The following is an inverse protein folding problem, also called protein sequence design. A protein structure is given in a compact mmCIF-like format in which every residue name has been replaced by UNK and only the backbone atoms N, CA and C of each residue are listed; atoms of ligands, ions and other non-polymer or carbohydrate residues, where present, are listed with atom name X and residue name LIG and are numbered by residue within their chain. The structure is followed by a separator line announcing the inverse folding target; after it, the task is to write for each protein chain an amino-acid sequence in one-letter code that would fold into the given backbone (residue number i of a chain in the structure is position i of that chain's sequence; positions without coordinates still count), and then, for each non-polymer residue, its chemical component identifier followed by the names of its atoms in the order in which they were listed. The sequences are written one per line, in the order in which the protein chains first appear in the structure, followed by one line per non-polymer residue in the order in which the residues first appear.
data_IF_144436240094
#
_entry.id   IF_144436240094
#
_cell.length_a   1.000
_cell.length_b   1.000
_cell.length_c   1.000
_cell.angle_alpha   90.00
_cell.angle_beta   90.00
_cell.angle_gamma   90.00
#
_symmetry.space_group_name_H-M   'P 1'
#
loop_
_entity.id
_entity.type
_entity.pdbx_description
1 polymer ?
#
# COMPACT_ATOMS: atom_id res chain seq x y z
N UNK A 1 -36.02 20.14 2.43
CA UNK A 1 -35.24 18.73 1.88
C UNK A 1 -34.38 18.94 0.31
N UNK A 2 -34.33 20.05 0.00
CA UNK A 2 -33.73 20.61 -1.18
C UNK A 2 -32.35 20.70 -0.66
N UNK A 3 -32.06 21.96 0.38
CA UNK A 3 -30.75 22.30 0.77
C UNK A 3 -29.62 21.29 0.81
N UNK A 4 -29.92 20.10 1.21
CA UNK A 4 -28.65 19.36 1.33
C UNK A 4 -27.53 18.38 0.14
N UNK A 5 -28.93 18.46 -0.81
CA UNK A 5 -28.06 18.34 -1.78
C UNK A 5 -27.79 19.31 -3.16
N UNK A 6 -28.18 20.72 -2.70
CA UNK A 6 -27.80 21.68 -3.49
C UNK A 6 -26.17 21.59 -3.78
N UNK A 7 -25.07 21.82 -2.64
CA UNK A 7 -23.12 22.00 -2.70
C UNK A 7 -23.35 20.57 -3.36
N UNK A 8 -23.58 19.27 -3.53
CA UNK A 8 -22.43 18.46 -4.40
C UNK A 8 -23.02 18.97 -5.91
N UNK A 9 -24.68 19.49 -6.42
CA UNK A 9 -24.66 19.59 -7.86
C UNK A 9 -23.41 20.99 -8.15
N UNK A 10 -23.46 21.70 -7.40
CA UNK A 10 -22.78 22.57 -7.71
C UNK A 10 -21.09 22.20 -8.13
N UNK A 11 -20.90 21.37 -6.94
CA UNK A 11 -19.36 20.99 -6.68
C UNK A 11 -19.00 19.71 -8.10
N UNK A 12 -20.16 18.98 -8.57
CA UNK A 12 -20.16 18.46 -9.96
C UNK A 12 -19.85 18.72 -11.12
N UNK A 13 -20.78 20.10 -10.86
CA UNK A 13 -20.31 21.19 -12.26
C UNK A 13 -19.12 21.62 -12.33
N UNK A 14 -18.76 21.96 -11.71
CA UNK A 14 -17.17 22.96 -11.06
C UNK A 14 -16.13 21.80 -11.39
N UNK A 15 -16.34 20.26 -10.58
CA UNK A 15 -15.21 19.33 -11.24
C UNK A 15 -15.11 18.97 -12.65
N UNK A 16 -16.59 18.89 -13.45
CA UNK A 16 -16.81 18.59 -15.12
C UNK A 16 -16.10 19.72 -15.61
N UNK A 17 -16.21 21.20 -15.27
CA UNK A 17 -15.63 22.74 -15.85
C UNK A 17 -14.50 22.26 -15.21
N UNK A 18 -13.45 22.14 -14.44
CA UNK A 18 -11.90 21.72 -14.55
C UNK A 18 -11.66 20.74 -15.41
N UNK A 19 -12.32 19.60 -15.40
CA UNK A 19 -11.64 18.81 -16.18
C UNK A 19 -11.87 19.19 -18.04
N UNK A 20 -12.36 19.93 -18.21
CA UNK A 20 -12.46 20.64 -19.74
C UNK A 20 -11.41 21.20 -19.78
N UNK A 21 -11.45 22.57 -18.91
CA UNK A 21 -10.75 23.60 -19.24
C UNK A 21 -9.69 23.70 -19.05
N UNK A 22 -9.12 22.90 -17.68
CA UNK A 22 -8.09 22.69 -17.30
C UNK A 22 -7.93 21.34 -16.73
N UNK A 23 -7.62 20.63 -17.40
CA UNK A 23 -6.91 19.11 -17.78
C UNK A 23 -5.82 18.32 -16.88
N UNK A 24 -4.65 19.25 -17.30
CA UNK A 24 -3.49 18.81 -16.61
C UNK A 24 -3.56 18.92 -15.27
N UNK A 25 -4.46 20.04 -14.78
CA UNK A 25 -4.36 20.27 -13.46
C UNK A 25 -5.63 19.04 -12.73
N UNK A 26 -6.59 18.81 -13.58
CA UNK A 26 -7.33 18.12 -12.54
C UNK A 26 -6.99 16.56 -12.77
N UNK A 27 -6.16 15.84 -13.51
CA UNK A 27 -6.06 14.87 -13.50
C UNK A 27 -4.41 14.68 -12.88
N UNK A 28 -3.59 15.47 -13.18
CA UNK A 28 -2.49 15.34 -12.19
C UNK A 28 -2.83 15.16 -10.69
N UNK A 29 -4.14 15.88 -10.22
CA UNK A 29 -4.44 15.89 -8.49
C UNK A 29 -4.95 14.19 -8.56
N UNK A 30 -6.13 14.32 -9.63
CA UNK A 30 -6.76 12.26 -9.22
C UNK A 30 -5.77 11.54 -9.49
N UNK A 31 -4.77 11.26 -10.14
CA UNK A 31 -4.00 10.32 -10.41
C UNK A 31 -2.78 10.65 -9.40
N UNK A 32 -2.44 12.05 -8.82
CA UNK A 32 -1.99 11.80 -7.30
C UNK A 32 -2.47 11.64 -6.11
N UNK A 33 -3.34 11.39 -6.10
CA UNK A 33 -4.86 11.58 -5.05
C UNK A 33 -4.70 9.83 -5.10
N UNK A 34 -5.43 9.03 -6.37
CA UNK A 34 -5.80 7.95 -6.23
C UNK A 34 -4.94 6.88 -5.63
N UNK A 35 -2.95 6.73 -5.91
CA UNK A 35 -2.09 5.99 -5.34
C UNK A 35 -2.30 5.91 -4.05
N UNK A 36 -2.20 7.03 -3.09
CA UNK A 36 -2.34 6.95 -1.71
C UNK A 36 -3.71 6.47 -1.37
N UNK A 37 -4.52 6.48 -1.64
CA UNK A 37 -6.07 5.97 -1.55
C UNK A 37 -6.14 4.04 -1.83
N UNK A 38 -5.10 3.80 -3.27
CA UNK A 38 -4.89 2.30 -3.19
C UNK A 38 -4.24 1.82 -2.31
N UNK A 39 -3.19 2.26 -2.04
CA UNK A 39 -1.97 2.31 -1.34
C UNK A 39 -2.32 1.95 0.28
N UNK A 40 -3.67 2.62 0.38
CA UNK A 40 -3.73 2.65 1.27
C UNK A 40 -4.84 1.44 1.80
N UNK A 41 -6.07 1.13 0.76
CA UNK A 41 -7.03 0.55 0.69
C UNK A 41 -6.87 -1.32 0.05
N UNK A 42 -6.21 -1.13 -0.49
CA UNK A 42 -6.13 -2.09 -1.61
C UNK A 42 -5.02 -3.55 -0.53
N UNK A 43 -3.85 -2.86 0.17
CA UNK A 43 -3.65 -4.15 1.43
C UNK A 43 -4.25 -4.76 2.47
N UNK A 44 -5.55 -4.00 3.20
CA UNK A 44 -6.41 -4.96 3.53
C UNK A 44 -7.26 -5.33 2.84
N UNK A 45 -7.58 -4.98 1.86
CA UNK A 45 -9.01 -5.76 1.21
C UNK A 45 -7.94 -7.03 0.68
N UNK A 46 -6.62 -7.14 0.01
CA UNK A 46 -5.93 -8.44 -0.85
C UNK A 46 -5.77 -8.92 0.73
N UNK A 47 -5.33 -9.19 1.86
CA UNK A 47 -4.91 -9.58 3.23
C UNK A 47 -6.40 -10.33 3.62
N UNK A 48 -7.39 -9.70 3.75
CA UNK A 48 -8.79 -10.03 4.38
C UNK A 48 -9.64 -10.72 3.72
N UNK A 49 -9.71 -10.37 2.85
CA UNK A 49 -11.14 -11.11 1.40
C UNK A 49 -10.28 -11.76 0.51
N UNK A 50 -9.37 -11.82 -0.20
CA UNK A 50 -8.14 -12.44 -1.00
C UNK A 50 -7.30 -13.69 -0.16
N UNK A 51 -6.95 -13.38 0.68
CA UNK A 51 -6.10 -14.53 1.49
C UNK A 51 -4.85 -14.54 1.28
N UNK A 52 -4.61 -12.99 0.62
CA UNK A 52 -3.26 -13.35 0.20
C UNK A 52 -2.29 -13.03 1.69
N UNK A 53 -1.07 -13.61 1.55
CA UNK A 53 0.24 -13.87 2.35
C UNK A 53 1.45 -13.28 2.21
N UNK A 54 1.60 -12.44 3.21
CA UNK A 54 3.14 -11.88 2.78
C UNK A 54 4.21 -12.64 2.69
N UNK A 55 5.15 -13.25 2.34
CA UNK A 55 5.98 -13.97 2.17
C UNK A 55 6.88 -13.74 2.91
N UNK A 56 7.93 -14.77 3.98
CA UNK A 56 8.67 -14.31 4.53
C UNK A 56 9.89 -13.51 4.72
N UNK A 57 10.72 -13.08 4.96
CA UNK A 57 11.20 -12.02 4.96
C UNK A 57 12.96 -12.69 4.46
N UNK A 58 13.29 -12.56 3.78
CA UNK A 58 14.81 -13.23 3.23
C UNK A 58 15.89 -13.18 3.95
N UNK A 59 16.30 -13.82 4.56
CA UNK A 59 17.87 -14.00 5.41
C UNK A 59 18.74 -12.65 5.11
N UNK A 60 18.89 -11.59 5.62
CA UNK A 60 20.08 -10.51 4.98
C UNK A 60 21.57 -10.72 5.78
N UNK A 61 21.19 -11.81 6.75
CA UNK A 61 22.77 -11.98 7.06
C UNK A 61 22.88 -13.53 7.62
N UNK A 62 23.88 -14.59 7.58
CA UNK A 62 24.05 -15.54 8.28
C UNK A 62 23.26 -15.72 9.62
N UNK A 63 21.86 -17.19 9.37
CA UNK A 63 21.42 -17.63 10.17
C UNK A 63 21.91 -18.26 11.64
N UNK A 64 22.34 -17.49 12.31
CA UNK A 64 22.86 -17.72 13.55
C UNK A 64 21.91 -18.26 14.41
N UNK A 65 22.24 -19.87 15.16
CA UNK A 65 21.18 -20.54 15.69
C UNK A 65 21.34 -19.75 17.20
N UNK A 66 19.88 -19.30 17.55
CA UNK A 66 19.63 -19.13 18.91
C UNK A 66 20.36 -20.37 20.27
N UNK A 67 21.09 -20.85 20.30
CA UNK A 67 21.26 -21.66 21.06
C UNK A 67 23.07 -21.70 21.58
N UNK A 68 23.15 -22.13 22.71
CA UNK A 68 24.56 -21.91 23.65
C UNK A 68 25.39 -23.58 22.69
N UNK A 69 26.89 -22.76 22.42
CA UNK A 69 27.69 -23.38 22.28
C UNK A 69 27.55 -25.01 22.70
N UNK A 70 27.37 -25.56 21.81
CA UNK A 70 27.95 -27.54 22.25
C UNK A 70 29.24 -27.78 21.72
N UNK A 71 30.18 -28.56 22.72
CA UNK A 71 31.46 -28.94 21.93
C UNK A 71 31.27 -29.86 20.83
N UNK A 72 31.73 -29.92 19.55
CA UNK A 72 32.02 -30.65 18.49
C UNK A 72 33.46 -31.27 18.27
N UNK A 73 33.26 -32.76 17.88
CA UNK A 73 34.67 -33.57 17.46
C UNK A 73 34.45 -34.34 16.53
N UNK A 74 35.49 -34.35 15.66
CA UNK A 74 35.78 -35.16 14.74
C UNK A 74 36.90 -34.72 13.49
N UNK A 75 37.16 -33.35 13.72
CA UNK A 75 38.00 -32.80 12.69
C UNK A 75 39.18 -31.94 13.60
N UNK A 76 39.51 -32.69 15.09
CA UNK A 76 40.71 -32.20 15.53
C UNK A 76 41.82 -32.45 15.02
N UNK A 77 43.00 -31.64 14.64
CA UNK A 77 44.12 -32.03 14.70
C UNK A 77 45.01 -32.52 15.17
N UNK A 78 45.68 -33.90 14.59
CA UNK A 78 46.63 -34.57 15.51
C UNK A 78 47.52 -33.78 16.07
#
# INVERSE_FOLDING_TARGET
MASIVAPFRRSYRSLQWLAHERPVIFFSLLIGISGPVLAFSVPPIRRNYFGYVQPELIPTTYPLPQRPRRPVKGYDDE
#
